data_IF_741802394935
#
_entry.id   IF_741802394935
#
_cell.length_a   1.000
_cell.length_b   1.000
_cell.length_c   1.000
_cell.angle_alpha   90.00
_cell.angle_beta   90.00
_cell.angle_gamma   90.00
#
_symmetry.space_group_name_H-M   'P 1'
#
loop_
_entity.id
_entity.type
_entity.pdbx_description
1 polymer ?
#
# COMPACT_ATOMS: atom_id res chain seq x y z
N UNK A 1 68.26 33.10 -47.20
CA UNK A 1 68.55 34.42 -46.12
C UNK A 1 66.55 33.97 -46.10
N UNK A 2 66.16 34.87 -45.24
CA UNK A 2 64.90 34.86 -44.57
C UNK A 2 64.20 34.10 -43.94
N UNK A 3 63.89 34.57 -42.72
CA UNK A 3 63.13 33.86 -41.43
C UNK A 3 61.92 33.99 -41.45
N UNK A 4 61.03 33.00 -40.61
CA UNK A 4 59.58 33.36 -39.98
C UNK A 4 58.42 32.28 -40.22
N UNK A 5 57.57 31.84 -39.48
CA UNK A 5 56.84 32.10 -38.58
C UNK A 5 56.22 30.71 -38.00
N UNK A 6 56.28 30.95 -36.65
CA UNK A 6 55.55 29.82 -36.01
C UNK A 6 53.89 29.62 -36.37
N UNK A 7 52.93 28.65 -36.47
CA UNK A 7 51.73 28.32 -35.73
C UNK A 7 51.20 27.13 -35.21
N UNK A 8 50.79 26.94 -34.18
CA UNK A 8 50.47 25.84 -33.65
C UNK A 8 48.93 25.51 -34.28
N UNK A 9 48.81 24.35 -34.62
CA UNK A 9 47.38 23.31 -33.59
C UNK A 9 47.07 22.22 -34.22
N UNK A 10 47.44 21.84 -32.72
CA UNK A 10 47.31 20.31 -32.06
C UNK A 10 46.28 19.68 -32.69
N UNK A 11 45.70 18.60 -33.55
CA UNK A 11 44.04 17.78 -33.34
C UNK A 11 44.79 16.91 -33.02
N UNK A 12 44.25 16.54 -31.34
CA UNK A 12 44.01 15.37 -31.03
C UNK A 12 42.36 15.06 -30.67
N UNK A 13 42.04 14.06 -31.63
CA UNK A 13 40.99 13.30 -31.35
C UNK A 13 40.61 12.72 -30.07
N UNK A 14 39.93 13.14 -29.50
CA UNK A 14 39.90 12.69 -27.80
C UNK A 14 38.36 12.46 -27.84
N UNK A 15 38.24 10.85 -28.09
CA UNK A 15 36.93 9.93 -28.56
C UNK A 15 36.44 10.16 -27.10
N UNK A 16 35.04 10.59 -26.74
CA UNK A 16 35.04 10.48 -25.59
C UNK A 16 33.61 9.71 -25.65
N UNK A 17 33.96 8.51 -24.53
CA UNK A 17 33.55 7.08 -24.29
C UNK A 17 32.70 8.10 -22.76
N UNK A 18 31.19 8.80 -23.75
CA UNK A 18 30.11 8.49 -22.41
C UNK A 18 30.08 6.87 -22.06
N UNK A 19 30.31 6.64 -20.68
CA UNK A 19 29.42 5.51 -19.94
C UNK A 19 28.44 6.29 -19.21
N UNK A 20 27.65 6.01 -19.46
CA UNK A 20 25.77 6.28 -19.23
C UNK A 20 26.11 5.02 -18.22
N UNK A 21 26.03 5.67 -16.95
CA UNK A 21 25.84 4.55 -15.75
C UNK A 21 24.30 5.52 -15.27
N UNK A 22 23.15 4.38 -15.94
CA UNK A 22 22.14 4.03 -15.89
C UNK A 22 22.09 3.76 -13.98
N UNK A 23 21.84 4.29 -12.86
CA UNK A 23 21.02 4.41 -11.72
C UNK A 23 19.93 3.98 -12.08
N UNK A 24 19.59 2.90 -11.42
CA UNK A 24 18.40 2.27 -11.35
C UNK A 24 17.80 2.90 -10.07
N UNK A 25 17.35 3.61 -9.95
CA UNK A 25 16.52 4.85 -8.53
C UNK A 25 15.84 3.53 -8.13
N UNK A 26 15.77 2.76 -7.30
CA UNK A 26 15.17 1.57 -6.92
C UNK A 26 14.53 2.19 -5.82
N UNK A 27 13.10 2.88 -6.46
CA UNK A 27 12.08 3.24 -5.93
C UNK A 27 11.99 2.30 -3.76
N UNK A 28 12.55 2.44 -2.86
CA UNK A 28 12.76 2.03 -1.99
C UNK A 28 11.55 1.78 -1.22
N UNK A 29 10.89 1.01 -0.90
CA UNK A 29 9.62 0.65 0.17
C UNK A 29 10.10 1.65 1.53
N UNK A 30 9.33 2.75 2.09
CA UNK A 30 9.61 3.33 2.92
C UNK A 30 9.03 2.55 4.36
N UNK A 31 9.74 2.08 4.61
CA UNK A 31 9.33 1.75 6.08
C UNK A 31 10.08 2.87 7.19
N UNK A 32 9.08 3.68 7.82
CA UNK A 32 10.04 4.89 8.76
C UNK A 32 9.22 5.03 9.56
N UNK A 33 9.39 6.07 10.18
CA UNK A 33 9.13 6.49 11.89
C UNK A 33 7.91 6.98 11.93
N UNK A 34 6.67 6.07 12.73
CA UNK A 34 5.29 6.34 13.51
C UNK A 34 4.85 7.96 12.86
N UNK A 35 3.93 7.53 11.89
CA UNK A 35 2.58 8.68 11.73
C UNK A 35 1.66 8.53 12.75
N UNK A 36 0.65 9.66 13.45
CA UNK A 36 -0.25 9.79 14.48
C UNK A 36 -1.16 8.48 14.71
N UNK A 37 -1.27 7.56 14.30
CA UNK A 37 -2.24 6.45 14.17
C UNK A 37 -1.17 4.99 14.34
N UNK A 38 0.41 5.06 14.22
CA UNK A 38 1.08 4.10 14.27
C UNK A 38 1.52 3.80 16.08
N UNK A 39 0.73 4.13 16.63
CA UNK A 39 1.26 4.18 18.05
C UNK A 39 2.06 2.95 18.67
N UNK A 40 2.09 1.82 18.34
CA UNK A 40 2.31 0.81 19.13
C UNK A 40 3.32 -0.20 18.26
N UNK A 41 3.86 0.68 17.04
CA UNK A 41 4.90 -0.18 16.59
C UNK A 41 5.72 0.81 16.20
N UNK A 42 6.86 0.16 16.34
CA UNK A 42 8.37 1.55 16.19
C UNK A 42 8.32 1.93 14.45
N UNK A 43 8.30 0.93 13.71
CA UNK A 43 7.99 1.37 12.16
C UNK A 43 6.64 0.84 11.50
N UNK A 44 6.64 1.73 10.35
CA UNK A 44 5.03 1.85 10.17
C UNK A 44 5.18 2.11 8.58
N UNK A 45 3.94 1.45 7.89
CA UNK A 45 4.25 1.49 6.27
C UNK A 45 4.13 3.17 6.39
N UNK A 46 5.24 3.44 5.01
CA UNK A 46 4.50 5.19 5.05
C UNK A 46 3.61 5.05 3.52
N UNK A 47 3.52 6.58 3.23
CA UNK A 47 2.44 6.85 2.30
C UNK A 47 2.97 8.33 1.84
N UNK A 48 3.02 8.74 0.41
CA UNK A 48 2.20 10.07 0.06
C UNK A 48 1.02 10.22 0.16
N UNK A 49 0.25 11.39 0.72
CA UNK A 49 -0.98 11.46 0.49
C UNK A 49 -1.61 12.23 -0.82
N UNK A 50 -1.73 11.70 -1.84
CA UNK A 50 -2.65 12.18 -3.09
C UNK A 50 -3.49 13.25 -2.66
N UNK A 51 -4.10 12.61 -2.22
CA UNK A 51 -5.53 14.08 -1.94
C UNK A 51 -6.67 12.94 -0.77
N UNK A 52 -7.48 13.90 -0.02
CA UNK A 52 -8.29 13.86 1.21
C UNK A 52 -9.48 14.57 0.95
N UNK A 53 -10.58 13.46 0.66
CA UNK A 53 -12.08 14.23 0.75
C UNK A 53 -12.57 13.84 2.10
N UNK A 54 -14.20 14.29 1.58
CA UNK A 54 -14.93 13.94 3.30
C UNK A 54 -15.24 12.62 3.76
N UNK A 55 -14.83 11.19 2.51
CA UNK A 55 -15.32 10.37 2.49
C UNK A 55 -14.18 9.17 2.48
N UNK A 56 -12.87 9.89 2.01
CA UNK A 56 -11.99 8.80 1.35
C UNK A 56 -10.73 9.25 1.01
N UNK A 57 -9.46 9.02 1.88
CA UNK A 57 -8.20 9.30 1.66
C UNK A 57 -7.86 8.71 0.04
N UNK A 58 -6.79 9.11 -0.86
CA UNK A 58 -6.24 8.39 -2.02
C UNK A 58 -4.52 8.96 -1.50
N UNK A 59 -3.98 7.41 -1.27
CA UNK A 59 -2.74 7.34 -0.69
C UNK A 59 -1.55 6.35 -2.31
N UNK A 60 -0.57 6.87 -2.06
CA UNK A 60 0.49 5.75 -3.08
C UNK A 60 1.17 5.66 -2.11
N UNK A 61 1.72 4.23 -2.64
CA UNK A 61 2.62 3.46 -1.66
C UNK A 61 3.59 3.26 -2.62
N UNK A 62 5.22 3.20 -2.27
CA UNK A 62 6.17 2.67 -2.74
C UNK A 62 6.18 1.23 -2.64
N UNK A 63 6.88 0.28 -3.59
CA UNK A 63 6.77 -1.25 -3.24
C UNK A 63 7.95 -1.39 -2.32
N UNK A 64 7.06 -2.66 -1.66
CA UNK A 64 7.33 -3.19 -0.60
C UNK A 64 7.24 -4.44 -0.14
N UNK A 65 8.25 -5.47 0.47
CA UNK A 65 8.14 -6.55 0.45
C UNK A 65 7.44 -7.14 2.06
N UNK A 66 6.32 -8.04 1.71
CA UNK A 66 5.76 -8.55 2.99
C UNK A 66 5.89 -9.97 3.39
N UNK A 67 5.44 -10.69 4.59
CA UNK A 67 5.67 -12.19 4.47
C UNK A 67 4.24 -12.43 4.38
N UNK A 68 3.84 -13.31 4.14
CA UNK A 68 1.83 -13.60 3.87
C UNK A 68 1.40 -15.29 4.24
N UNK A 69 0.43 -15.27 4.49
CA UNK A 69 -0.02 -16.25 4.71
C UNK A 69 -1.36 -16.82 4.67
N UNK A 70 -1.85 -17.50 4.11
CA UNK A 70 -3.38 -17.92 3.52
C UNK A 70 -4.31 -18.35 4.88
N UNK A 71 -5.33 -18.19 4.76
CA UNK A 71 -6.17 -18.77 6.01
C UNK A 71 -7.87 -19.06 5.11
N UNK A 72 -8.26 -20.27 5.23
CA UNK A 72 -9.32 -20.70 4.72
C UNK A 72 -10.19 -20.24 6.17
N UNK A 73 -11.34 -19.89 5.76
CA UNK A 73 -12.35 -19.91 7.04
C UNK A 73 -13.73 -19.30 6.27
N UNK A 74 -15.01 -19.63 7.02
CA UNK A 74 -16.31 -18.77 7.54
C UNK A 74 -16.52 -17.26 7.66
N UNK A 75 -15.41 -17.26 8.29
CA UNK A 75 -15.05 -15.60 9.10
C UNK A 75 -14.12 -15.07 9.31
N UNK A 76 -13.64 -13.89 8.34
CA UNK A 76 -12.54 -13.16 8.39
C UNK A 76 -11.49 -13.05 9.73
N UNK A 77 -12.60 -12.75 10.59
CA UNK A 77 -11.59 -13.04 12.42
C UNK A 77 -11.12 -13.89 12.53
N UNK A 78 -11.79 -15.37 11.98
CA UNK A 78 -11.14 -16.42 12.77
C UNK A 78 -10.17 -16.81 11.74
N UNK A 79 -9.91 -16.37 10.11
CA UNK A 79 -8.93 -16.77 9.46
C UNK A 79 -7.80 -16.27 10.07
N UNK A 80 -7.58 -14.61 10.18
CA UNK A 80 -7.07 -13.74 10.68
C UNK A 80 -5.99 -14.32 11.53
N UNK A 81 -6.94 -14.25 12.52
CA UNK A 81 -6.16 -14.85 13.75
C UNK A 81 -5.46 -16.13 13.55
N UNK A 82 -5.37 -16.79 12.94
CA UNK A 82 -5.26 -18.56 12.64
C UNK A 82 -3.50 -17.91 11.65
N UNK A 83 -4.12 -16.88 10.59
CA UNK A 83 -2.76 -16.42 9.67
C UNK A 83 -1.73 -15.56 10.48
N UNK A 84 -2.36 -14.80 11.53
CA UNK A 84 -1.57 -13.98 12.62
C UNK A 84 -0.64 -15.09 13.38
N UNK A 85 -1.00 -15.94 14.13
CA UNK A 85 -0.26 -16.58 14.85
C UNK A 85 1.26 -17.26 14.08
N UNK A 86 0.43 -17.73 12.68
CA UNK A 86 1.82 -18.31 12.01
C UNK A 86 2.77 -17.18 12.02
N UNK A 87 2.25 -15.79 11.43
CA UNK A 87 3.44 -14.68 10.99
C UNK A 87 4.03 -14.54 12.21
N UNK A 88 3.38 -14.45 13.52
CA UNK A 88 4.28 -13.75 14.71
C UNK A 88 5.18 -15.09 15.02
N UNK A 89 4.69 -16.33 14.88
CA UNK A 89 6.09 -17.27 15.25
C UNK A 89 7.18 -17.04 14.07
N UNK A 90 6.50 -16.35 12.87
CA UNK A 90 8.02 -16.10 12.00
C UNK A 90 8.58 -14.95 12.45
N UNK A 91 8.35 -14.00 12.90
CA UNK A 91 9.04 -12.82 13.57
C UNK A 91 9.71 -13.38 14.61
N UNK A 92 9.05 -14.04 15.54
CA UNK A 92 9.93 -14.38 16.92
C UNK A 92 11.14 -15.50 16.46
N UNK A 93 11.29 -15.66 15.47
CA UNK A 93 12.55 -16.63 15.33
C UNK A 93 12.18 -17.57 14.86
N UNK A 94 10.60 -18.30 14.11
CA UNK A 94 10.45 -19.26 13.19
C UNK A 94 11.18 -19.06 11.43
N UNK A 95 12.40 -18.68 11.74
CA UNK A 95 12.57 -18.44 10.49
C UNK A 95 14.47 -19.09 10.46
N UNK A 96 15.13 -18.91 8.89
CA UNK A 96 16.04 -19.37 9.41
C UNK A 96 17.18 -18.82 9.64
N UNK A 97 17.91 -18.83 10.79
CA UNK A 97 19.02 -18.42 11.68
C UNK A 97 18.16 -17.85 12.96
N UNK A 98 16.48 -17.90 13.48
CA UNK A 98 15.94 -18.03 14.74
C UNK A 98 16.62 -16.88 15.03
N UNK A 99 16.32 -15.74 13.67
CA UNK A 99 16.42 -14.35 13.74
C UNK A 99 14.95 -13.41 14.54
N UNK A 100 14.91 -12.78 15.74
CA UNK A 100 13.84 -11.65 15.89
C UNK A 100 13.74 -10.68 15.59
N UNK A 101 12.88 -10.25 14.94
CA UNK A 101 12.22 -9.36 14.10
C UNK A 101 10.87 -8.00 14.97
N UNK A 102 11.11 -7.22 14.96
CA UNK A 102 9.88 -6.22 15.91
C UNK A 102 9.26 -5.54 15.04
N UNK A 103 7.72 -5.95 15.29
CA UNK A 103 6.64 -5.94 14.69
C UNK A 103 6.24 -4.63 14.48
N UNK A 104 5.43 -4.48 12.97
CA UNK A 104 5.57 -3.48 12.22
C UNK A 104 4.11 -3.27 12.07
N UNK A 105 3.60 -1.76 11.52
CA UNK A 105 2.09 -1.91 11.26
C UNK A 105 2.23 -1.27 9.74
N UNK A 106 1.10 -1.90 9.16
CA UNK A 106 0.02 -1.99 9.48
C UNK A 106 -0.17 -3.39 9.35
N UNK A 107 -1.07 -4.11 9.38
CA UNK A 107 -1.04 -5.86 9.43
C UNK A 107 -2.52 -5.49 8.20
N UNK A 108 -2.29 -6.32 6.88
CA UNK A 108 -2.97 -6.47 5.65
C UNK A 108 -3.72 -8.01 5.60
N UNK A 109 -5.09 -7.57 5.86
CA UNK A 109 -5.56 -8.60 5.09
C UNK A 109 -6.69 -8.81 3.86
N UNK A 110 -5.99 -9.18 2.60
CA UNK A 110 -6.89 -9.23 1.85
C UNK A 110 -8.23 -10.40 1.73
N UNK A 111 -8.88 -9.53 1.55
CA UNK A 111 -10.28 -10.57 1.70
C UNK A 111 -10.93 -10.33 0.07
N UNK A 112 -11.74 -11.90 -0.62
CA UNK A 112 -11.76 -11.61 -2.05
C UNK A 112 -13.48 -11.37 -1.86
N UNK A 113 -13.42 -10.30 -3.17
CA UNK A 113 -15.12 -10.16 -3.68
C UNK A 113 -15.96 -11.33 -3.75
N UNK A 114 -15.60 -11.90 -4.32
CA UNK A 114 -16.50 -13.34 -4.91
C UNK A 114 -16.61 -14.21 -3.48
N UNK A 115 -16.53 -13.68 -2.71
CA UNK A 115 -16.97 -14.43 -0.90
C UNK A 115 -18.38 -14.79 -0.79
N UNK A 116 -18.78 -16.03 -0.89
CA UNK A 116 -20.24 -15.94 -0.67
C UNK A 116 -20.55 -16.02 0.76
N UNK A 117 -21.69 -15.35 1.25
CA UNK A 117 -22.14 -15.06 2.23
C UNK A 117 -22.06 -16.26 3.53
N UNK A 118 -22.29 -17.86 2.65
CA UNK A 118 -22.53 -18.90 3.47
C UNK A 118 -21.12 -20.23 3.34
N UNK A 119 -20.55 -19.67 2.32
CA UNK A 119 -19.14 -20.03 1.86
C UNK A 119 -17.57 -19.96 2.58
N UNK A 120 -16.96 -20.80 3.09
CA UNK A 120 -15.66 -20.46 3.27
C UNK A 120 -15.22 -19.38 2.16
N UNK A 121 -13.96 -18.41 2.61
CA UNK A 121 -13.21 -17.72 1.90
C UNK A 121 -11.77 -17.82 2.10
N UNK A 122 -10.67 -17.66 1.34
CA UNK A 122 -9.62 -17.38 1.57
C UNK A 122 -9.08 -15.98 1.80
N UNK A 123 -8.25 -15.68 3.13
CA UNK A 123 -8.40 -14.83 3.89
C UNK A 123 -6.53 -14.85 3.43
N UNK A 124 -5.86 -13.64 3.22
CA UNK A 124 -4.40 -13.83 2.94
C UNK A 124 -4.01 -12.91 4.04
N UNK A 125 -3.52 -12.97 5.14
CA UNK A 125 -2.52 -12.18 5.84
C UNK A 125 -1.95 -11.94 5.94
N UNK A 126 -0.94 -10.29 5.63
CA UNK A 126 0.69 -9.79 5.41
C UNK A 126 0.75 -9.26 6.62
N UNK A 127 1.76 -9.40 7.18
CA UNK A 127 2.86 -8.41 7.79
C UNK A 127 3.80 -7.83 6.91
N UNK A 128 4.18 -6.57 7.07
CA UNK A 128 5.36 -5.56 6.57
C UNK A 128 6.46 -5.90 7.81
N UNK A 129 7.30 -6.49 6.29
CA UNK A 129 8.77 -6.40 6.79
C UNK A 129 9.52 -4.95 7.37
N UNK A 130 10.10 -5.71 8.77
CA UNK A 130 11.04 -4.13 9.04
C UNK A 130 12.37 -3.98 8.15
N UNK A 131 12.66 -2.35 7.69
CA UNK A 131 13.23 -1.89 7.00
C UNK A 131 14.28 -2.76 6.48
N UNK A 132 15.24 -3.10 7.78
CA UNK A 132 16.34 -3.83 7.90
C UNK A 132 16.04 -5.03 6.68
N UNK A 133 14.87 -6.03 6.34
CA UNK A 133 14.45 -7.30 6.17
C UNK A 133 13.55 -7.12 5.00
N UNK A 134 13.55 -5.62 4.11
CA UNK A 134 12.93 -5.85 3.06
C UNK A 134 13.68 -6.29 1.50
N UNK A 135 15.21 -6.14 1.76
CA UNK A 135 16.01 -6.65 0.86
C UNK A 135 16.39 -8.23 1.03
N UNK A 136 16.83 -8.08 2.38
CA UNK A 136 17.16 -9.55 2.36
C UNK A 136 16.34 -10.46 3.67
N UNK A 137 14.96 -11.04 3.63
CA UNK A 137 14.35 -11.24 5.31
C UNK A 137 14.89 -13.18 5.10
N UNK A 138 15.11 -13.80 6.45
CA UNK A 138 15.43 -14.90 6.46
C UNK A 138 14.59 -15.40 6.01
N UNK A 139 14.67 -16.83 5.14
CA UNK A 139 13.49 -17.46 4.75
C UNK A 139 12.62 -18.39 6.19
N UNK A 140 11.38 -18.25 5.82
CA UNK A 140 10.53 -18.71 6.84
C UNK A 140 10.48 -20.68 7.21
N UNK A 141 10.41 -21.10 8.21
CA UNK A 141 10.74 -22.75 8.03
C UNK A 141 9.63 -23.50 8.22
N UNK A 142 8.72 -22.37 8.27
CA UNK A 142 6.76 -23.18 8.01
C UNK A 142 6.23 -22.73 6.55
N UNK A 143 6.03 -23.84 5.46
CA UNK A 143 5.75 -24.14 4.48
C UNK A 143 4.71 -23.22 3.87
N UNK A 144 3.61 -23.10 4.95
CA UNK A 144 2.41 -21.81 4.72
C UNK A 144 2.82 -20.04 4.42
N UNK A 145 3.98 -20.37 4.68
CA UNK A 145 4.52 -18.60 4.72
C UNK A 145 5.36 -18.76 3.33
N UNK A 146 5.30 -17.02 2.86
CA UNK A 146 5.71 -17.10 1.73
C UNK A 146 5.96 -15.32 1.59
N UNK A 147 7.16 -14.84 0.76
CA UNK A 147 7.39 -13.72 0.71
C UNK A 147 6.16 -12.81 -0.57
N UNK A 148 5.30 -11.82 -0.23
CA UNK A 148 4.81 -11.31 -1.56
C UNK A 148 5.49 -9.63 -1.43
N UNK A 149 6.02 -9.24 -2.36
CA UNK A 149 5.87 -8.05 -3.13
C UNK A 149 5.08 -7.36 -3.40
N UNK A 150 4.80 -6.06 -2.58
CA UNK A 150 3.66 -5.41 -3.37
C UNK A 150 4.08 -3.80 -4.34
N UNK A 151 4.08 -4.09 -5.20
CA UNK A 151 4.05 -3.24 -6.24
C UNK A 151 4.05 -1.63 -5.85
N UNK A 152 4.20 -1.03 -6.20
CA UNK A 152 3.90 0.59 -6.60
C UNK A 152 2.56 0.43 -6.72
N UNK A 153 1.43 1.06 -6.03
CA UNK A 153 0.08 1.13 -5.95
C UNK A 153 -0.77 2.69 -5.26
N UNK A 154 -1.60 2.90 -5.61
CA UNK A 154 -2.26 4.03 -5.39
C UNK A 154 -3.73 3.38 -4.98
N UNK A 155 -4.03 3.36 -3.91
CA UNK A 155 -5.14 3.16 -3.09
C UNK A 155 -6.32 4.39 -2.62
N UNK A 156 -7.82 3.54 -2.45
CA UNK A 156 -8.69 4.47 -1.99
C UNK A 156 -8.90 3.93 -0.62
N UNK A 157 -8.85 5.36 0.68
CA UNK A 157 -8.73 4.56 1.77
C UNK A 157 -9.75 5.46 2.59
N UNK A 158 -10.75 4.42 3.29
CA UNK A 158 -11.80 4.76 4.08
C UNK A 158 -11.46 4.54 5.56
N UNK A 159 -11.30 5.32 6.47
CA UNK A 159 -10.53 5.00 7.75
C UNK A 159 -12.21 4.67 8.77
N UNK A 160 -11.89 3.56 10.14
CA UNK A 160 -13.04 3.98 10.67
C UNK A 160 -12.61 3.29 11.79
N UNK A 161 -13.25 3.01 12.98
CA UNK A 161 -12.44 3.12 14.44
C UNK A 161 -13.64 1.03 14.79
N UNK A 162 -13.45 1.05 16.09
CA UNK A 162 -13.83 -0.14 16.53
C UNK A 162 -12.97 -1.42 15.98
N UNK A 163 -13.82 -2.49 16.03
CA UNK A 163 -13.07 -3.77 15.88
C UNK A 163 -13.28 -4.04 14.33
N UNK A 164 -12.21 -4.54 13.55
CA UNK A 164 -12.07 -5.19 12.39
C UNK A 164 -12.62 -6.53 12.06
N UNK A 165 -14.18 -6.90 12.49
CA UNK A 165 -15.11 -8.15 12.53
C UNK A 165 -15.39 -8.01 10.84
N UNK A 166 -15.72 -9.26 10.50
CA UNK A 166 -16.72 -9.22 9.01
C UNK A 166 -17.85 -8.22 8.83
N UNK A 167 -18.64 -8.08 9.94
CA UNK A 167 -20.05 -6.95 9.74
C UNK A 167 -19.39 -5.69 9.53
N UNK A 168 -18.19 -5.32 10.12
CA UNK A 168 -17.63 -3.76 10.25
C UNK A 168 -16.82 -3.66 8.94
N UNK A 169 -16.45 -4.40 8.36
CA UNK A 169 -15.63 -4.53 7.74
C UNK A 169 -16.29 -4.09 5.92
N UNK A 170 -17.36 -5.42 6.00
CA UNK A 170 -18.03 -4.98 5.02
C UNK A 170 -19.20 -3.91 4.99
N UNK A 171 -19.80 -3.25 6.36
CA UNK A 171 -20.53 -1.83 6.39
C UNK A 171 -19.65 -0.97 5.64
N UNK A 172 -18.10 -0.80 5.72
CA UNK A 172 -17.34 0.60 5.65
C UNK A 172 -16.91 0.15 4.18
N UNK A 173 -16.41 -1.24 3.42
CA UNK A 173 -16.18 -1.20 2.39
C UNK A 173 -17.75 -0.99 1.22
N UNK A 174 -18.82 -1.25 1.67
CA UNK A 174 -19.77 -1.03 0.84
C UNK A 174 -19.79 0.94 0.80
N UNK A 175 -19.91 1.55 2.29
CA UNK A 175 -19.60 3.16 2.06
C UNK A 175 -18.41 3.44 1.12
N UNK A 176 -17.54 3.05 0.83
CA UNK A 176 -16.80 3.38 0.07
C UNK A 176 -16.72 2.97 -1.04
N UNK A 177 -16.97 1.68 -1.52
CA UNK A 177 -17.44 1.02 -3.01
C UNK A 177 -19.22 2.01 -3.63
N UNK A 178 -19.69 2.23 -2.96
CA UNK A 178 -20.40 3.89 -3.15
C UNK A 178 -20.41 4.58 -3.34
N UNK A 179 -19.24 5.10 -2.56
CA UNK A 179 -18.51 6.79 -3.23
C UNK A 179 -17.74 6.58 -4.26
N UNK A 180 -17.21 5.58 -4.58
CA UNK A 180 -16.55 5.71 -5.41
C UNK A 180 -17.12 4.82 -6.42
N UNK A 181 -18.08 4.61 -6.80
CA UNK A 181 -19.16 4.33 -7.89
C UNK A 181 -19.89 5.48 -8.13
N UNK A 182 -20.05 6.47 -7.45
CA UNK A 182 -20.47 7.53 -7.65
C UNK A 182 -20.11 8.58 -8.11
N UNK A 183 -18.51 9.08 -8.25
CA UNK A 183 -17.15 9.61 -8.40
C UNK A 183 -16.97 9.04 -10.14
N UNK A 184 -17.51 8.03 -10.50
CA UNK A 184 -17.29 6.86 -11.19
C UNK A 184 -15.11 6.51 -11.57
N UNK A 185 -14.61 6.75 -10.75
CA UNK A 185 -13.27 5.69 -10.36
C UNK A 185 -13.23 4.19 -10.77
N UNK A 186 -12.22 4.20 -11.12
CA UNK A 186 -11.66 3.15 -11.33
C UNK A 186 -11.01 2.16 -9.98
N UNK A 187 -11.57 1.14 -9.91
CA UNK A 187 -10.50 0.33 -8.86
C UNK A 187 -10.42 -1.66 -8.72
N UNK A 188 -10.00 -2.03 -7.93
CA UNK A 188 -10.06 -3.60 -8.10
C UNK A 188 -11.45 -4.39 -7.38
N UNK A 189 -11.94 -4.89 -8.21
CA UNK A 189 -13.31 -5.39 -8.27
C UNK A 189 -13.30 -6.88 -7.72
N UNK A 190 -11.86 -7.52 -7.64
CA UNK A 190 -11.63 -9.04 -7.24
C UNK A 190 -11.39 -8.97 -5.95
N UNK A 191 -10.80 -7.77 -4.77
CA UNK A 191 -10.43 -8.02 -3.95
C UNK A 191 -10.00 -6.98 -2.94
N UNK A 192 -10.34 -6.51 -1.82
CA UNK A 192 -10.25 -5.38 -0.88
C UNK A 192 -9.05 -6.13 0.30
N UNK A 193 -8.46 -4.90 0.91
CA UNK A 193 -7.87 -4.58 2.17
C UNK A 193 -8.39 -4.52 3.28
N UNK A 194 -8.91 -5.37 4.19
CA UNK A 194 -8.91 -4.98 5.82
C UNK A 194 -7.59 -4.65 6.00
N UNK A 195 -7.18 -3.64 7.03
CA UNK A 195 -5.75 -2.84 7.59
C UNK A 195 -6.32 -2.38 9.19
N UNK A 196 -5.33 -3.27 9.69
CA UNK A 196 -5.26 -3.32 11.39
C UNK A 196 -3.72 -2.52 11.90
N UNK A 197 -4.08 -1.68 12.53
CA UNK A 197 -2.61 -1.19 12.99
C UNK A 197 -2.41 -1.42 14.32
N UNK A 198 -3.67 -1.99 15.14
CA UNK A 198 -3.51 -2.19 16.55
C UNK A 198 -3.33 -3.17 17.17
N UNK A 199 -2.73 -3.66 18.48
CA UNK A 199 -2.17 -5.39 18.60
C UNK A 199 -3.89 -5.55 19.50
N UNK A 200 -3.88 -6.90 19.27
CA UNK A 200 -4.98 -7.54 19.52
C UNK A 200 -5.58 -7.96 20.65
N UNK A 201 -4.30 -7.25 21.48
CA UNK A 201 -4.98 -6.92 23.01
C UNK A 201 -5.32 -5.53 23.03
N UNK A 202 -5.51 -4.46 22.19
CA UNK A 202 -6.25 -2.69 22.25
C UNK A 202 -7.70 -3.45 21.80
N UNK A 203 -8.22 -2.38 23.46
CA UNK A 203 -10.19 -2.10 23.61
C UNK A 203 -10.79 -1.38 22.89
N UNK A 204 -9.92 -0.11 22.82
CA UNK A 204 -10.25 0.84 23.02
C UNK A 204 -9.24 2.18 21.90
N UNK A 205 -10.17 2.65 21.07
CA UNK A 205 -9.40 3.59 19.94
C UNK A 205 -8.85 3.16 19.10
N UNK A 206 -9.16 2.05 18.68
CA UNK A 206 -8.38 1.34 17.56
C UNK A 206 -8.33 1.99 16.10
N UNK A 207 -7.60 2.08 15.35
CA UNK A 207 -7.87 2.55 13.72
C UNK A 207 -7.72 1.64 13.28
N UNK A 208 -8.94 1.08 12.22
CA UNK A 208 -8.92 0.23 11.05
C UNK A 208 -8.94 0.78 9.86
N UNK A 209 -9.02 0.56 9.01
CA UNK A 209 -9.19 0.94 7.26
C UNK A 209 -9.61 0.26 6.46
N UNK A 210 -10.18 0.79 5.33
CA UNK A 210 -10.32 -0.57 4.39
C UNK A 210 -9.81 0.32 3.36
N UNK A 211 -8.84 -0.55 2.39
CA UNK A 211 -8.33 0.03 1.12
C UNK A 211 -9.03 -0.92 -0.40
N UNK A 212 -9.56 0.20 -1.40
CA UNK A 212 -9.61 -0.46 -2.80
C UNK A 212 -8.22 0.15 -3.66
N UNK A 213 -7.30 -0.96 -3.90
CA UNK A 213 -6.51 -0.95 -5.03
C UNK A 213 -6.80 0.38 -6.30
N UNK A 214 -6.57 1.73 -6.46
CA UNK A 214 -6.77 1.97 -8.12
C UNK A 214 -6.13 1.37 -9.05
N UNK A 215 -7.08 1.54 -10.36
CA UNK A 215 -6.65 0.86 -11.19
C UNK A 215 -7.01 2.27 -12.87
N UNK A 216 -5.69 2.46 -12.84
CA UNK A 216 -5.83 4.07 -13.64
C UNK A 216 -5.43 4.71 -12.59
N UNK A 217 -6.06 6.22 -13.13
CA UNK A 217 -5.40 7.44 -12.14
C UNK A 217 -6.74 7.47 -11.24
N UNK A 218 -5.83 7.65 -9.76
CA UNK A 218 -7.04 7.66 -8.63
C UNK A 218 -8.09 9.19 -8.79
N UNK A 219 -9.32 9.23 -8.72
CA UNK A 219 -10.17 10.33 -8.59
C UNK A 219 -10.19 10.53 -6.87
N UNK A 220 -9.92 11.96 -7.32
CA UNK A 220 -9.96 13.28 -6.37
C UNK A 220 -11.28 14.20 -6.19
N UNK A 221 -12.44 13.76 -6.24
CA UNK A 221 -13.77 14.39 -6.60
C UNK A 221 -14.19 14.56 -5.13
N UNK A 222 -14.48 15.59 -4.80
CA UNK A 222 -15.28 16.05 -3.38
C UNK A 222 -16.67 16.01 -4.24
N UNK A 223 -17.85 15.79 -2.91
CA UNK A 223 -19.00 16.09 -3.56
C UNK A 223 -19.72 17.40 -3.48
N UNK A 224 -18.92 18.38 -3.15
CA UNK A 224 -19.74 20.07 -3.56
C UNK A 224 -19.19 20.48 -4.65
N UNK A 225 -17.83 19.81 -5.28
CA UNK A 225 -17.32 20.27 -6.72
C UNK A 225 -18.41 20.06 -7.78
N UNK A 226 -19.97 20.38 -7.86
CA UNK A 226 -20.61 20.69 -8.67
C UNK A 226 -20.85 21.54 -9.61
N UNK A 227 -19.83 23.02 -9.40
CA UNK A 227 -20.34 23.89 -9.94
C UNK A 227 -20.50 24.09 -10.90
N UNK A 228 -21.86 24.27 -11.79
CA UNK A 228 -22.68 24.24 -12.80
C UNK A 228 -21.51 25.30 -13.87
N UNK A 229 -21.00 24.61 -14.78
CA UNK A 229 -20.13 25.56 -15.70
C UNK A 229 -21.27 26.63 -16.59
N UNK A 230 -20.95 28.23 -16.97
CA UNK A 230 -21.51 29.36 -17.19
C UNK A 230 -21.59 28.88 -18.73
N UNK A 231 -22.68 28.08 -19.12
CA UNK A 231 -23.56 28.50 -20.41
C UNK A 231 -24.53 28.76 -20.47
N UNK A 232 -25.09 29.18 -21.27
CA UNK A 232 -26.41 29.37 -21.72
C UNK A 232 -27.70 30.23 -20.50
N UNK A 233 -27.57 31.35 -19.74
CA UNK A 233 -28.38 32.54 -19.88
C UNK A 233 -28.02 33.71 -21.40
N UNK A 234 -28.59 32.94 -22.52
CA UNK A 234 -28.77 34.07 -23.80
C UNK A 234 -30.00 33.70 -24.43
N UNK A 235 -31.04 33.36 -23.92
CA UNK A 235 -32.49 33.48 -24.24
C UNK A 235 -33.63 33.84 -23.64
N UNK A 236 -33.37 35.02 -22.92
CA UNK A 236 -35.00 35.65 -21.87
C UNK A 236 -34.70 37.43 -22.35
N UNK A 237 -34.65 37.85 -23.89
CA UNK A 237 -35.00 39.08 -24.00
C UNK A 237 -35.67 38.71 -25.52
N UNK A 238 -36.52 38.56 -25.59
CA UNK A 238 -37.51 38.72 -27.54
C UNK A 238 -38.63 39.29 -26.79
#
# INVERSE_FOLDING_TARGET
>A
MCRSVICVSSSRAFTYLLVIWVLAISAQGSVGTSTSFCTESKECLEYELICKTDEYEVRHYSPTRWISTDAEAYFMGVGAAMAFRRLFQYITGANEGGVQMEMTAPVLVKIPEDSKMWGPAIYTLNFLLPAAYQENPPAPTNDKLYFTEMPHMDVYVRTYGGWMLSIDSRSHTYLLTAELERVRATYNHSYHYGVGYDSPLKLLNRHNEVWYVAEGQPVCADPQDSSPSPEVETKRRS
#
